data_IF_036273058983
#
_entry.id   IF_036273058983
#
_cell.length_a   1.000
_cell.length_b   1.000
_cell.length_c   1.000
_cell.angle_alpha   90.00
_cell.angle_beta   90.00
_cell.angle_gamma   90.00
#
_symmetry.space_group_name_H-M   'P 1'
#
loop_
_entity.id
_entity.type
_entity.pdbx_description
1 polymer ?
#
# COMPACT_ATOMS: atom_id res chain seq x y z
N UNK A 1 -12.09 42.32 19.52
CA UNK A 1 -11.11 41.77 18.81
C UNK A 1 -11.32 40.73 18.02
N UNK A 2 -11.55 41.33 16.75
CA UNK A 2 -11.95 39.67 15.91
C UNK A 2 -10.84 39.19 15.70
N UNK A 3 -11.26 37.30 15.97
CA UNK A 3 -10.05 36.87 15.42
C UNK A 3 -10.57 36.53 14.02
N UNK A 4 -9.09 36.98 13.11
CA UNK A 4 -9.48 37.11 11.95
C UNK A 4 -8.75 35.37 11.61
N UNK A 5 -10.09 34.82 10.64
CA UNK A 5 -10.50 33.56 11.03
C UNK A 5 -9.86 33.15 9.31
N UNK A 6 -9.05 33.85 8.67
CA UNK A 6 -8.68 33.70 7.23
C UNK A 6 -7.02 33.69 7.15
N UNK A 7 -6.24 33.68 8.35
CA UNK A 7 -4.83 33.13 8.32
C UNK A 7 -4.76 32.08 8.69
N UNK A 8 -5.25 30.50 7.86
CA UNK A 8 -4.37 29.13 8.56
C UNK A 8 -2.76 29.40 9.27
N UNK A 9 -2.46 29.30 10.05
CA UNK A 9 -1.32 29.25 10.60
C UNK A 9 -0.68 28.37 9.94
N UNK A 10 0.67 28.00 10.15
CA UNK A 10 1.84 26.51 9.52
C UNK A 10 0.97 25.72 10.25
N UNK A 11 1.02 25.77 11.31
CA UNK A 11 0.72 24.10 11.65
C UNK A 11 -0.61 23.75 11.43
N UNK A 12 -1.79 24.49 11.08
CA UNK A 12 -2.86 24.05 10.63
C UNK A 12 -2.80 23.67 9.41
N UNK A 13 -2.00 24.35 8.02
CA UNK A 13 -1.68 24.37 7.17
C UNK A 13 -1.35 22.94 6.44
N UNK A 14 0.24 22.78 7.54
CA UNK A 14 0.55 21.50 7.83
C UNK A 14 -0.38 20.05 7.73
N UNK A 15 -1.28 20.37 9.00
CA UNK A 15 -1.73 19.66 9.56
C UNK A 15 -3.49 19.54 8.30
N UNK A 16 -3.65 20.32 7.35
CA UNK A 16 -4.63 20.26 6.36
C UNK A 16 -3.79 19.31 5.32
N UNK A 17 -2.53 19.87 4.80
CA UNK A 17 -1.47 18.91 4.13
C UNK A 17 -1.99 17.48 4.24
N UNK A 18 -1.71 17.01 5.82
CA UNK A 18 -1.07 15.77 5.90
C UNK A 18 -2.57 14.82 6.00
N UNK A 19 -4.07 15.36 6.13
CA UNK A 19 -4.93 15.00 6.37
C UNK A 19 -5.65 14.98 4.43
N UNK A 20 -5.31 15.72 4.00
CA UNK A 20 -5.50 15.49 2.40
C UNK A 20 -4.72 14.59 1.74
N UNK A 21 -3.40 14.50 2.32
CA UNK A 21 -2.61 13.14 2.08
C UNK A 21 -3.14 11.79 1.78
N UNK A 22 -3.43 12.22 3.50
CA UNK A 22 -4.30 10.12 3.50
C UNK A 22 -5.72 10.32 2.93
N UNK A 23 -6.16 11.59 2.87
CA UNK A 23 -7.61 10.94 1.85
C UNK A 23 -6.89 11.11 0.24
N UNK A 24 -6.33 11.22 0.01
CA UNK A 24 -5.78 10.55 -1.83
C UNK A 24 -5.03 9.29 -1.69
N UNK A 25 -4.73 8.89 -0.05
CA UNK A 25 -3.78 7.43 -0.39
C UNK A 25 -5.40 6.68 -0.03
N UNK A 26 -6.46 7.41 0.46
CA UNK A 26 -7.97 6.37 0.61
C UNK A 26 -8.31 6.34 -1.02
N UNK A 27 -8.31 7.27 -1.57
CA UNK A 27 -8.73 7.53 -2.88
C UNK A 27 -8.19 6.65 -3.68
N UNK A 28 -7.14 6.32 -3.85
CA UNK A 28 -6.03 5.33 -4.61
C UNK A 28 -6.70 3.80 -4.16
N UNK A 29 -6.75 3.23 -2.84
CA UNK A 29 -7.23 2.58 -2.66
C UNK A 29 -8.47 2.09 -2.75
N UNK A 30 -9.67 3.23 -2.95
CA UNK A 30 -10.80 2.94 -3.98
C UNK A 30 -10.74 2.75 -5.40
N UNK A 31 -9.95 3.65 -5.95
CA UNK A 31 -9.96 4.02 -7.04
C UNK A 31 -9.45 2.35 -7.67
N UNK A 32 -8.27 1.73 -6.74
CA UNK A 32 -7.79 0.71 -7.36
C UNK A 32 -8.70 -0.96 -7.20
N UNK A 33 -9.89 -0.67 -6.38
CA UNK A 33 -11.18 -1.59 -6.07
C UNK A 33 -11.84 -1.78 -6.90
N UNK A 34 -12.54 -0.03 -6.90
CA UNK A 34 -13.25 -0.49 -8.65
C UNK A 34 -12.99 -0.37 -10.09
N UNK A 35 -11.31 -0.39 -9.93
CA UNK A 35 -11.07 -1.35 -10.94
C UNK A 35 -10.68 -2.94 -11.09
N UNK A 36 -11.39 -3.57 -10.05
CA UNK A 36 -11.45 -4.49 -9.93
C UNK A 36 -10.14 -5.55 -9.62
N UNK A 37 -8.81 -4.69 -9.70
CA UNK A 37 -7.48 -4.86 -9.23
C UNK A 37 -7.68 -4.91 -7.64
N UNK A 38 -8.58 -6.29 -7.07
CA UNK A 38 -7.73 -6.90 -6.21
C UNK A 38 -6.70 -7.89 -6.11
N UNK A 39 -6.02 -7.74 -4.81
CA UNK A 39 -5.13 -8.61 -4.91
C UNK A 39 -5.01 -10.09 -6.26
N UNK A 40 -4.05 -10.24 -7.21
CA UNK A 40 -4.62 -11.42 -7.85
C UNK A 40 -3.81 -12.42 -6.96
N UNK A 41 -3.58 -12.44 -5.92
CA UNK A 41 -3.31 -13.62 -4.95
C UNK A 41 -4.38 -14.49 -4.78
N UNK A 42 -4.18 -15.80 -5.09
CA UNK A 42 -4.76 -17.01 -4.84
C UNK A 42 -5.69 -17.29 -3.18
N UNK A 43 -5.06 -16.08 -2.32
CA UNK A 43 -5.08 -16.19 -0.83
C UNK A 43 -5.83 -15.08 -0.30
N UNK A 44 -5.98 -13.89 -1.12
CA UNK A 44 -6.77 -13.03 -1.05
C UNK A 44 -8.42 -12.98 -1.34
N UNK A 45 -8.93 -12.19 -0.65
CA UNK A 45 -10.86 -12.20 -0.46
C UNK A 45 -11.57 -12.26 -2.36
N UNK A 46 -11.92 -12.69 -2.50
CA UNK A 46 -12.60 -12.72 -3.72
C UNK A 46 -14.04 -11.20 -4.14
N UNK A 47 -13.28 -10.60 -4.64
CA UNK A 47 -14.50 -9.40 -4.26
C UNK A 47 -15.32 -9.51 -6.07
N UNK A 48 -16.13 -9.55 -5.39
CA UNK A 48 -17.51 -8.67 -6.91
C UNK A 48 -17.11 -7.96 -7.48
N UNK A 49 -17.46 -7.77 -9.03
CA UNK A 49 -17.07 -6.66 -9.71
C UNK A 49 -17.88 -5.45 -9.53
N UNK A 50 -17.41 -4.49 -9.69
CA UNK A 50 -18.20 -3.01 -9.36
C UNK A 50 -19.01 -2.96 -10.75
N UNK A 51 -20.34 -2.51 -11.01
CA UNK A 51 -21.57 -2.58 -12.23
C UNK A 51 -20.78 -1.97 -12.68
N UNK A 52 -20.12 -1.73 -14.32
CA UNK A 52 -19.66 -0.53 -15.53
C UNK A 52 -20.44 0.73 -15.00
N UNK A 53 -21.21 1.02 -14.71
CA UNK A 53 -22.01 2.60 -14.39
C UNK A 53 -21.79 2.94 -12.87
N UNK A 54 -21.49 2.14 -12.19
CA UNK A 54 -21.27 2.68 -11.19
C UNK A 54 -19.74 2.73 -10.65
N UNK A 55 -18.46 1.97 -11.49
CA UNK A 55 -17.07 2.32 -11.80
C UNK A 55 -17.04 3.96 -12.44
N UNK A 56 -17.70 4.01 -13.69
CA UNK A 56 -17.43 5.09 -13.76
C UNK A 56 -18.06 6.50 -13.22
N UNK A 57 -19.01 6.23 -12.27
CA UNK A 57 -19.40 6.74 -11.40
C UNK A 57 -18.17 7.43 -10.51
N UNK A 58 -18.10 6.10 -9.65
CA UNK A 58 -16.86 6.11 -8.89
C UNK A 58 -15.55 6.81 -9.36
N UNK A 59 -15.13 6.87 -10.29
CA UNK A 59 -13.84 7.44 -10.75
C UNK A 59 -14.08 8.77 -11.07
N UNK A 60 -15.77 9.49 -11.47
CA UNK A 60 -15.57 10.68 -11.61
C UNK A 60 -15.48 11.34 -10.51
N UNK A 61 -16.00 10.57 -9.82
CA UNK A 61 -15.98 11.37 -8.43
C UNK A 61 -14.83 11.75 -7.94
N UNK A 62 -13.52 10.44 -7.62
CA UNK A 62 -12.71 10.44 -7.53
C UNK A 62 -11.93 11.52 -8.11
N UNK A 63 -11.75 11.79 -9.35
CA UNK A 63 -10.73 13.15 -10.15
C UNK A 63 -11.72 14.45 -9.65
N UNK A 64 -12.92 14.45 -8.99
CA UNK A 64 -13.68 15.41 -8.92
C UNK A 64 -13.12 15.90 -7.14
N UNK A 65 -12.84 14.72 -6.42
CA UNK A 65 -12.29 15.23 -5.40
C UNK A 65 -10.68 15.40 -4.92
N UNK A 66 -10.17 15.22 -6.06
CA UNK A 66 -8.48 15.25 -6.51
C UNK A 66 -8.81 16.70 -7.02
N UNK A 67 -9.47 17.17 -7.78
CA UNK A 67 -9.44 18.62 -7.91
C UNK A 67 -9.70 19.51 -7.13
N UNK A 68 -10.51 19.36 -6.52
CA UNK A 68 -11.55 19.83 -5.03
C UNK A 68 -10.19 20.32 -4.14
N UNK A 69 -9.30 19.44 -3.89
CA UNK A 69 -8.16 19.23 -2.75
C UNK A 69 -7.27 19.91 -3.34
N UNK A 70 -6.55 19.76 -4.41
CA UNK A 70 -5.84 20.50 -5.07
C UNK A 70 -6.08 22.00 -5.10
N UNK A 71 -7.73 22.55 -5.29
CA UNK A 71 -8.07 24.23 -5.34
C UNK A 71 -8.12 24.56 -3.94
N UNK A 72 -8.38 23.88 -2.60
CA UNK A 72 -8.25 23.99 -1.41
C UNK A 72 -7.23 24.54 -1.06
N UNK A 73 -5.72 23.58 -1.44
CA UNK A 73 -4.64 23.45 -1.08
C UNK A 73 -3.88 25.26 -1.50
N UNK A 74 -4.19 25.15 -2.87
CA UNK A 74 -3.73 26.25 -3.91
C UNK A 74 -4.79 27.76 -3.37
N UNK A 75 -5.88 27.65 -2.82
CA UNK A 75 -7.11 28.66 -2.33
C UNK A 75 -5.79 29.20 -0.53
N UNK A 76 -5.39 28.41 0.15
CA UNK A 76 -4.92 28.36 1.18
C UNK A 76 -3.22 28.80 1.34
N UNK A 77 -2.79 28.76 0.30
CA UNK A 77 -1.32 28.73 -0.11
C UNK A 77 -0.59 27.58 0.50
N UNK A 78 -1.21 26.75 0.23
CA UNK A 78 -0.45 25.28 1.03
C UNK A 78 0.60 24.42 -0.46
N UNK A 79 2.00 24.91 -0.47
CA UNK A 79 2.44 23.65 -1.41
C UNK A 79 2.31 22.72 -1.02
N UNK A 80 2.13 21.94 -2.51
CA UNK A 80 2.30 20.35 -2.52
C UNK A 80 3.82 19.83 -2.70
N UNK A 81 4.27 20.04 -1.38
CA UNK A 81 5.79 19.69 -1.22
C UNK A 81 5.89 17.92 -1.32
N UNK A 82 5.37 17.04 -2.36
CA UNK A 82 4.91 15.95 -2.12
C UNK A 82 6.99 15.23 -2.33
N UNK A 83 7.39 14.90 -0.59
CA UNK A 83 8.50 14.05 -0.61
C UNK A 83 8.45 12.98 -1.49
N UNK A 84 9.19 12.83 -2.59
CA UNK A 84 9.54 12.11 -2.97
C UNK A 84 9.72 10.46 -2.05
N UNK A 85 8.79 10.07 -1.94
CA UNK A 85 8.74 8.58 -1.12
C UNK A 85 9.87 7.57 -2.24
N UNK A 86 10.37 7.66 -1.36
CA UNK A 86 11.62 5.96 -2.14
C UNK A 86 11.01 4.83 -2.54
N UNK A 87 9.86 5.11 -3.57
CA UNK A 87 9.10 3.47 -3.30
C UNK A 87 10.17 2.23 -3.44
N UNK A 88 11.10 2.67 -4.22
CA UNK A 88 12.53 1.82 -3.83
C UNK A 88 12.63 0.69 -2.29
N UNK A 89 13.12 1.90 -1.68
CA UNK A 89 12.78 1.63 -0.22
C UNK A 89 11.86 1.41 0.50
N UNK A 90 11.16 1.50 0.28
CA UNK A 90 9.45 0.73 0.79
C UNK A 90 8.97 -0.34 -0.22
N UNK A 91 9.32 -0.67 -1.04
CA UNK A 91 9.36 -2.28 -1.54
C UNK A 91 10.28 -3.23 -1.28
N UNK A 92 11.35 -2.79 -0.91
CA UNK A 92 12.67 -3.01 -0.14
C UNK A 92 11.84 -3.54 1.14
N UNK A 93 11.31 -2.77 1.80
CA UNK A 93 10.72 -3.12 3.28
C UNK A 93 9.96 -4.01 3.21
N UNK A 94 8.67 -4.12 2.39
CA UNK A 94 7.65 -5.37 2.07
C UNK A 94 8.45 -6.07 1.67
N UNK A 95 9.37 -6.51 1.02
CA UNK A 95 10.12 -7.45 0.66
C UNK A 95 10.64 -8.14 1.82
N UNK A 96 11.23 -7.60 2.96
CA UNK A 96 12.44 -8.04 3.53
C UNK A 96 10.69 -8.60 5.13
N UNK A 97 10.21 -7.97 4.76
CA UNK A 97 8.74 -8.33 5.63
C UNK A 97 8.21 -9.83 5.11
N UNK A 98 8.16 -10.01 3.85
CA UNK A 98 8.22 -10.76 3.52
C UNK A 98 9.02 -12.13 3.32
N UNK A 99 9.79 -11.91 3.17
CA UNK A 99 11.04 -12.56 3.67
C UNK A 99 11.07 -13.57 4.89
N UNK A 100 11.08 -12.62 5.69
CA UNK A 100 10.62 -13.24 7.33
C UNK A 100 9.48 -13.90 7.48
N UNK A 101 8.25 -13.90 6.67
CA UNK A 101 7.47 -14.48 6.86
C UNK A 101 7.38 -15.82 5.90
N UNK A 102 8.34 -16.19 4.75
CA UNK A 102 9.14 -16.67 4.45
C UNK A 102 9.81 -17.86 5.08
N UNK A 103 10.60 -17.35 6.25
CA UNK A 103 11.29 -17.67 6.89
C UNK A 103 10.74 -18.34 7.93
N UNK A 104 9.46 -18.18 8.45
CA UNK A 104 8.61 -18.41 9.18
C UNK A 104 7.60 -19.86 8.90
N UNK A 105 7.79 -20.25 7.45
CA UNK A 105 7.44 -21.26 7.10
C UNK A 105 7.93 -22.81 7.73
N UNK A 106 9.40 -22.24 7.84
CA UNK A 106 10.38 -23.64 8.27
C UNK A 106 9.89 -24.52 9.33
N UNK A 107 10.45 -25.49 9.53
CA UNK A 107 10.14 -26.89 10.30
C UNK A 107 10.31 -25.99 11.71
N UNK A 108 11.18 -25.56 12.11
CA UNK A 108 11.96 -25.00 13.28
C UNK A 108 10.44 -24.23 14.30
N UNK A 109 9.93 -23.35 12.77
CA UNK A 109 9.07 -22.53 13.58
C UNK A 109 7.35 -23.09 13.91
N UNK A 110 7.28 -23.65 13.21
CA UNK A 110 6.18 -24.49 12.97
C UNK A 110 5.48 -25.57 13.76
N UNK A 111 7.09 -25.84 15.05
CA UNK A 111 7.02 -27.09 15.91
C UNK A 111 5.78 -26.86 16.79
N UNK A 112 5.45 -25.45 17.08
CA UNK A 112 4.28 -24.75 17.79
C UNK A 112 2.61 -25.86 17.89
N UNK A 113 2.83 -26.14 16.54
CA UNK A 113 1.22 -26.96 15.89
C UNK A 113 1.13 -28.30 16.24
N UNK A 114 2.27 -28.84 16.60
CA UNK A 114 2.48 -30.13 17.23
C UNK A 114 3.61 -30.79 16.37
N UNK A 115 3.91 -32.16 16.74
CA UNK A 115 4.98 -32.99 16.11
C UNK A 115 4.71 -33.02 14.67
N UNK A 116 5.79 -32.59 13.55
CA UNK A 116 6.12 -32.99 12.48
C UNK A 116 6.58 -34.02 11.80
N UNK A 117 5.90 -35.06 10.60
CA UNK A 117 6.82 -35.77 10.73
C UNK A 117 8.20 -35.35 9.38
N UNK A 118 8.67 -35.89 9.12
CA UNK A 118 10.47 -36.41 8.50
C UNK A 118 9.60 -35.63 7.21
N UNK A 119 8.49 -36.20 6.91
CA UNK A 119 8.89 -35.72 5.16
C UNK A 119 7.64 -34.39 5.36
N UNK A 120 6.83 -34.20 6.66
CA UNK A 120 6.03 -32.92 6.27
C UNK A 120 7.49 -31.58 6.50
N UNK A 121 8.30 -31.90 7.73
CA UNK A 121 9.17 -30.99 7.53
C UNK A 121 10.02 -30.89 6.29
N UNK A 122 10.05 -31.65 5.45
CA UNK A 122 10.91 -31.58 4.33
C UNK A 122 10.21 -30.97 2.96
N UNK A 123 9.17 -31.16 2.79
CA UNK A 123 8.12 -30.26 2.68
C UNK A 123 7.69 -28.85 2.99
N UNK A 124 7.72 -28.35 3.64
CA UNK A 124 8.15 -26.99 4.40
C UNK A 124 9.28 -25.89 4.54
N UNK A 125 10.00 -26.92 4.09
CA UNK A 125 11.53 -26.43 4.41
C UNK A 125 11.77 -26.10 2.61
N UNK A 126 11.39 -27.08 1.78
CA UNK A 126 11.11 -26.75 0.11
C UNK A 126 10.28 -25.50 -0.26
N UNK A 127 8.84 -25.22 0.66
CA UNK A 127 8.04 -24.30 0.58
C UNK A 127 8.98 -23.07 0.71
N UNK A 128 9.42 -22.73 1.90
CA UNK A 128 9.65 -22.23 2.26
C UNK A 128 11.00 -21.03 1.74
N UNK A 129 11.95 -22.28 0.87
CA UNK A 129 13.16 -22.03 -0.03
C UNK A 129 12.47 -21.49 -1.10
N UNK A 130 11.86 -22.06 -1.94
CA UNK A 130 11.28 -21.82 -3.57
C UNK A 130 10.66 -20.45 -2.96
N UNK A 131 10.09 -19.94 -1.94
CA UNK A 131 9.06 -18.12 -1.68
C UNK A 131 10.46 -17.57 -1.75
N UNK A 132 11.71 -17.73 -0.84
CA UNK A 132 12.84 -17.08 -0.72
C UNK A 132 13.58 -16.60 -1.74
N UNK A 133 13.44 -18.00 -2.21
CA UNK A 133 14.30 -17.73 -3.80
C UNK A 133 13.46 -16.59 -4.95
N UNK A 134 11.90 -16.64 -5.10
CA UNK A 134 11.67 -15.59 -5.77
C UNK A 134 11.52 -14.24 -4.99
N UNK A 135 11.47 -14.03 -3.35
CA UNK A 135 11.76 -12.78 -3.22
C UNK A 135 13.43 -11.98 -3.74
N UNK A 136 14.04 -12.88 -3.16
CA UNK A 136 15.58 -12.95 -3.64
C UNK A 136 15.97 -12.31 -5.45
N UNK A 137 15.03 -12.62 -6.03
CA UNK A 137 14.96 -11.78 -7.58
C UNK A 137 14.17 -10.94 -7.84
N UNK A 138 13.26 -10.75 -6.98
CA UNK A 138 12.72 -9.62 -6.86
C UNK A 138 13.51 -8.10 -6.61
N UNK A 139 13.55 -8.88 -5.24
CA UNK A 139 15.52 -7.78 -4.62
C UNK A 139 16.33 -7.42 -5.67
N UNK A 140 16.66 -8.26 -6.10
CA UNK A 140 17.75 -8.16 -7.49
C UNK A 140 17.66 -7.03 -8.44
N UNK A 141 16.47 -7.40 -9.42
CA UNK A 141 15.66 -6.47 -10.15
C UNK A 141 15.90 -5.05 -9.29
N UNK A 142 15.08 -5.06 -8.19
CA UNK A 142 14.95 -3.46 -7.48
C UNK A 142 16.68 -2.55 -7.49
N UNK A 143 17.27 -3.70 -7.65
CA UNK A 143 18.57 -3.10 -6.86
C UNK A 143 19.63 -3.00 -8.09
N UNK A 144 19.15 -3.14 -9.33
CA UNK A 144 19.82 -2.49 -11.00
C UNK A 144 19.13 -1.04 -11.52
N UNK A 145 17.97 -0.74 -10.89
CA UNK A 145 17.54 0.19 -11.04
C UNK A 145 18.55 1.49 -11.03
N UNK A 146 19.20 2.12 -11.32
CA UNK A 146 20.72 3.20 -11.45
C UNK A 146 20.11 4.41 -12.56
#
# INVERSE_FOLDING_TARGET
MGVDLTALDERRKRSLLLKLRHLDELLFEVDRLAEGKGSSSPLSDRYTELEPEKKEAVQRYIVRLRETMCRILKEKGIPIDVPLFDITHSIHTYLNFMDMSAEEIRPKYMRGYGELTREAADELDAVATELQELLKQMQAVLRKSI
#
